data_IF_597118590447
#
_entry.id   IF_597118590447
#
_cell.length_a   1.000
_cell.length_b   1.000
_cell.length_c   1.000
_cell.angle_alpha   90.00
_cell.angle_beta   90.00
_cell.angle_gamma   90.00
#
_symmetry.space_group_name_H-M   'P 1'
#
loop_
_entity.id
_entity.type
_entity.pdbx_description
1 polymer ?
#
# COMPACT_ATOMS: atom_id res chain seq x y z
N UNK A 1 -47.46 -0.93 -36.84
CA UNK A 1 -45.68 -0.43 -36.14
C UNK A 1 -45.80 -0.04 -35.04
N UNK A 2 -45.21 -1.22 -34.08
CA UNK A 2 -44.63 -0.95 -32.84
C UNK A 2 -43.68 -0.88 -32.95
N UNK A 3 -43.29 0.61 -32.17
CA UNK A 3 -42.07 1.39 -31.35
C UNK A 3 -41.66 -0.09 -30.47
N UNK A 4 -40.61 -0.44 -30.30
CA UNK A 4 -40.41 -1.03 -28.96
C UNK A 4 -39.48 -0.25 -28.22
N UNK A 5 -39.79 0.00 -26.99
CA UNK A 5 -39.30 1.01 -26.06
C UNK A 5 -37.75 -0.32 -25.46
N UNK A 6 -36.93 0.25 -25.36
CA UNK A 6 -35.44 -0.27 -24.82
C UNK A 6 -35.67 -0.25 -23.23
N UNK A 7 -35.71 -1.16 -22.37
CA UNK A 7 -36.28 -1.05 -21.28
C UNK A 7 -34.56 -0.78 -20.63
N UNK A 8 -34.85 0.49 -19.59
CA UNK A 8 -33.87 1.16 -18.98
C UNK A 8 -32.93 0.35 -17.85
N UNK A 9 -33.58 -0.95 -17.57
CA UNK A 9 -33.58 -1.64 -16.05
C UNK A 9 -32.22 -2.29 -16.18
N UNK A 10 -30.96 -1.91 -16.21
CA UNK A 10 -29.74 -2.90 -15.98
C UNK A 10 -28.68 -1.86 -15.45
N UNK A 11 -28.64 -1.78 -13.96
CA UNK A 11 -27.67 -1.40 -13.01
C UNK A 11 -28.18 -0.71 -12.04
N UNK A 12 -29.18 -1.85 -11.18
CA UNK A 12 -29.46 -2.14 -9.78
C UNK A 12 -29.00 -3.22 -9.40
N UNK A 13 -27.28 -3.44 -9.36
CA UNK A 13 -26.88 -4.25 -7.57
C UNK A 13 -27.16 -4.13 -6.85
N UNK A 14 -28.09 -4.85 -6.30
CA UNK A 14 -28.16 -4.68 -4.40
C UNK A 14 -27.24 -4.12 -3.93
N UNK A 15 -27.29 -3.11 -3.04
CA UNK A 15 -26.17 -2.16 -2.35
C UNK A 15 -26.03 -3.56 -0.85
N UNK A 16 -27.06 -4.10 -0.70
CA UNK A 16 -27.17 -5.27 0.31
C UNK A 16 -25.84 -6.38 0.31
N UNK A 17 -25.83 -6.56 -0.98
CA UNK A 17 -25.32 -8.14 -1.60
C UNK A 17 -23.46 -7.43 -1.56
N UNK A 18 -23.32 -6.28 -1.96
CA UNK A 18 -22.35 -6.03 -1.93
C UNK A 18 -21.33 -5.62 -0.61
N UNK A 19 -22.33 -5.16 0.22
CA UNK A 19 -21.77 -4.68 1.80
C UNK A 19 -21.77 -6.34 2.64
N UNK A 20 -22.03 -6.93 2.05
CA UNK A 20 -21.56 -8.54 2.73
C UNK A 20 -20.04 -9.16 2.29
N UNK A 21 -19.66 -8.87 0.73
CA UNK A 21 -18.58 -9.32 0.69
C UNK A 21 -17.40 -8.33 0.58
N UNK A 22 -17.23 -7.31 1.36
CA UNK A 22 -16.43 -6.31 1.38
C UNK A 22 -16.40 -5.43 1.94
N UNK A 23 -16.60 -6.14 3.41
CA UNK A 23 -16.12 -5.59 4.94
C UNK A 23 -14.97 -4.44 4.92
N UNK A 24 -14.17 -5.53 4.52
CA UNK A 24 -12.37 -4.20 4.68
C UNK A 24 -12.51 -3.38 4.13
N UNK A 25 -12.48 -3.00 3.30
CA UNK A 25 -12.75 -1.40 2.76
C UNK A 25 -13.57 -0.80 2.64
N UNK A 26 -15.20 -1.39 3.49
CA UNK A 26 -15.99 -0.61 3.40
C UNK A 26 -15.77 0.37 5.08
N UNK A 27 -15.17 -0.94 6.24
CA UNK A 27 -15.23 -0.71 7.38
C UNK A 27 -13.62 0.96 7.40
N UNK A 28 -12.80 1.15 6.08
CA UNK A 28 -11.51 1.72 5.96
C UNK A 28 -12.53 3.29 5.97
N UNK A 29 -13.34 3.21 4.57
CA UNK A 29 -14.58 4.53 4.55
C UNK A 29 -14.93 4.83 5.43
N UNK A 30 -15.82 3.99 6.49
CA UNK A 30 -16.29 4.61 7.57
C UNK A 30 -15.42 5.32 8.51
N UNK A 31 -14.10 4.71 8.97
CA UNK A 31 -12.88 5.78 9.59
C UNK A 31 -12.38 6.81 9.10
N UNK A 32 -12.46 6.59 7.48
CA UNK A 32 -11.89 7.84 7.02
C UNK A 32 -12.64 9.06 6.76
N UNK A 33 -13.64 8.70 6.75
CA UNK A 33 -15.20 9.67 6.60
C UNK A 33 -14.85 10.86 7.97
N UNK A 34 -14.67 10.09 8.84
CA UNK A 34 -14.39 10.91 9.88
C UNK A 34 -12.67 11.97 9.87
N UNK A 35 -11.89 11.64 9.61
CA UNK A 35 -10.82 12.46 9.41
C UNK A 35 -10.34 12.51 7.63
N UNK A 36 -10.95 13.33 7.09
CA UNK A 36 -10.91 13.09 5.83
C UNK A 36 -9.36 13.49 5.46
N UNK A 37 -8.71 13.18 3.90
CA UNK A 37 -6.90 13.49 3.78
C UNK A 37 -7.20 14.12 2.35
N UNK A 38 -5.91 14.63 1.93
CA UNK A 38 -5.77 15.11 0.83
C UNK A 38 -4.85 14.38 0.47
N UNK A 39 -5.20 13.15 -0.98
CA UNK A 39 -4.57 12.96 -1.61
C UNK A 39 -4.10 12.87 -2.71
N UNK A 40 -2.46 13.11 -3.85
CA UNK A 40 -2.45 13.40 -4.40
C UNK A 40 -2.11 12.39 -5.87
N UNK A 41 -2.90 12.42 -6.70
CA UNK A 41 -2.59 11.31 -7.69
C UNK A 41 -1.93 12.04 -9.13
N UNK A 42 -0.76 11.52 -9.12
CA UNK A 42 0.32 12.28 -10.38
C UNK A 42 -0.63 11.78 -11.92
N UNK A 43 -0.99 11.08 -12.37
CA UNK A 43 -1.28 10.43 -13.20
C UNK A 43 -2.77 11.19 -13.50
N UNK A 44 -3.08 12.24 -13.59
CA UNK A 44 -4.11 13.03 -13.28
C UNK A 44 -5.53 13.04 -14.74
N UNK A 45 -4.67 12.82 -15.73
CA UNK A 45 -5.36 12.25 -17.06
C UNK A 45 -5.62 10.78 -17.49
N UNK A 46 -5.27 9.77 -16.65
CA UNK A 46 -5.90 8.59 -16.95
C UNK A 46 -7.41 8.49 -16.37
N UNK A 47 -8.40 7.91 -17.26
CA UNK A 47 -9.57 7.89 -17.05
C UNK A 47 -9.99 7.17 -15.28
N UNK A 48 -9.13 5.76 -14.82
CA UNK A 48 -9.41 4.83 -14.01
C UNK A 48 -8.86 6.35 -12.68
N UNK A 49 -7.96 6.91 -12.76
CA UNK A 49 -7.74 7.62 -11.54
C UNK A 49 -9.07 8.77 -11.61
N UNK A 50 -9.20 9.39 -12.44
CA UNK A 50 -10.34 10.34 -12.51
C UNK A 50 -11.44 9.61 -12.31
N UNK A 51 -11.99 8.75 -12.52
CA UNK A 51 -13.48 7.86 -11.26
C UNK A 51 -12.72 7.99 -10.25
N UNK A 52 -11.73 6.91 -9.90
CA UNK A 52 -11.58 7.00 -8.23
C UNK A 52 -11.59 8.33 -7.78
N UNK A 53 -10.62 9.26 -8.39
CA UNK A 53 -10.91 10.85 -7.54
C UNK A 53 -12.42 11.35 -7.26
N UNK A 54 -12.86 10.98 -8.29
CA UNK A 54 -14.24 11.56 -8.12
C UNK A 54 -15.30 10.28 -7.30
N UNK A 55 -14.83 9.93 -6.90
CA UNK A 55 -15.38 8.84 -5.67
C UNK A 55 -15.43 8.81 -4.64
N UNK A 56 -13.54 9.02 -4.48
CA UNK A 56 -13.12 9.40 -3.22
C UNK A 56 -13.73 10.44 -2.71
N UNK A 57 -14.07 11.66 -3.51
CA UNK A 57 -14.71 12.92 -3.03
C UNK A 57 -16.24 12.49 -2.55
N UNK A 58 -16.69 12.31 -3.39
CA UNK A 58 -18.23 11.73 -3.49
C UNK A 58 -18.65 11.02 -2.04
N UNK A 59 -17.59 9.91 -1.45
CA UNK A 59 -17.50 9.03 -0.89
C UNK A 59 -17.04 9.83 0.84
N UNK A 60 -16.66 11.02 0.61
CA UNK A 60 -16.58 12.27 1.40
C UNK A 60 -15.54 11.47 2.33
N UNK A 61 -14.00 10.74 1.90
CA UNK A 61 -12.77 10.20 2.02
C UNK A 61 -11.92 11.56 2.27
N UNK A 62 -11.95 12.30 1.63
CA UNK A 62 -11.41 13.46 1.54
C UNK A 62 -11.28 14.41 0.41
N UNK A 63 -10.17 15.25 -0.02
CA UNK A 63 -9.94 15.83 -0.94
C UNK A 63 -8.79 15.47 -2.31
N UNK A 64 -9.29 14.89 -3.12
CA UNK A 64 -8.53 14.26 -4.00
C UNK A 64 -7.95 15.31 -4.93
N UNK A 65 -6.41 15.62 -5.10
CA UNK A 65 -5.66 16.51 -5.72
C UNK A 65 -5.06 15.82 -7.33
N UNK A 66 -5.52 16.04 -8.67
CA UNK A 66 -5.16 15.28 -10.01
C UNK A 66 -4.13 16.23 -9.88
N UNK A 67 -3.02 15.89 -10.31
CA UNK A 67 -1.82 16.68 -11.41
C UNK A 67 -1.98 16.40 -12.83
N UNK A 68 -1.31 17.75 -13.81
CA UNK A 68 -1.53 17.75 -15.28
C UNK A 68 -2.53 18.69 -15.61
N UNK A 69 -2.27 18.25 -17.48
CA UNK A 69 -2.42 19.49 -18.06
C UNK A 69 -4.70 19.47 -17.40
N UNK A 70 -4.89 20.98 -17.07
CA UNK A 70 -6.66 20.79 -16.88
C UNK A 70 -6.66 20.65 -18.06
N UNK A 71 -6.73 20.85 -18.96
CA UNK A 71 -7.70 20.84 -19.96
C UNK A 71 -7.91 19.43 -20.49
N UNK A 72 -6.65 18.37 -20.71
CA UNK A 72 -6.78 17.09 -20.54
C UNK A 72 -7.27 16.45 -19.78
N UNK A 73 -7.34 16.82 -18.56
CA UNK A 73 -8.48 16.14 -17.23
C UNK A 73 -9.88 16.54 -17.32
N UNK A 74 -10.00 18.04 -17.78
CA UNK A 74 -11.63 18.11 -18.20
C UNK A 74 -12.06 17.24 -19.51
N UNK A 75 -11.47 17.60 -20.36
CA UNK A 75 -11.59 16.57 -22.10
C UNK A 75 -11.65 15.30 -21.33
N UNK A 76 -10.76 14.45 -20.41
CA UNK A 76 -11.13 13.13 -20.41
C UNK A 76 -12.50 12.71 -19.46
N UNK A 77 -12.57 13.93 -18.59
CA UNK A 77 -13.92 13.57 -17.27
C UNK A 77 -14.97 14.50 -18.50
N UNK A 78 -15.01 14.95 -19.06
CA UNK A 78 -16.35 15.12 -20.25
C UNK A 78 -16.81 13.57 -20.77
N UNK A 79 -15.51 13.20 -21.75
CA UNK A 79 -15.65 11.99 -22.16
C UNK A 79 -17.01 10.80 -21.30
N UNK A 80 -16.03 10.90 -20.43
CA UNK A 80 -16.50 9.85 -19.19
C UNK A 80 -18.06 10.14 -18.31
N UNK A 81 -18.33 11.77 -18.75
CA UNK A 81 -19.36 12.03 -18.20
C UNK A 81 -19.12 12.50 -16.64
N UNK A 82 -18.04 12.35 -16.40
CA UNK A 82 -17.77 12.97 -14.83
C UNK A 82 -17.74 14.14 -14.51
N UNK A 83 -18.21 14.61 -13.27
CA UNK A 83 -18.37 15.97 -12.55
C UNK A 83 -17.09 15.73 -12.01
N UNK A 84 -16.04 16.95 -12.07
CA UNK A 84 -15.27 17.61 -11.57
C UNK A 84 -15.47 18.13 -10.47
N UNK A 85 -16.02 18.82 -10.02
CA UNK A 85 -16.43 19.35 -8.80
C UNK A 85 -15.96 18.76 -7.26
N UNK A 86 -15.39 19.44 -6.55
CA UNK A 86 -14.67 18.94 -5.46
C UNK A 86 -13.60 18.27 -5.53
N UNK A 87 -12.95 18.03 -7.17
CA UNK A 87 -11.24 17.49 -7.39
C UNK A 87 -10.57 18.76 -7.43
N UNK A 88 -9.29 18.65 -6.91
CA UNK A 88 -8.66 19.84 -7.30
C UNK A 88 -7.51 19.63 -8.53
N UNK A 89 -7.41 20.32 -8.85
CA UNK A 89 -6.55 20.00 -10.09
C UNK A 89 -5.11 20.91 -9.81
N UNK A 90 -4.50 20.59 -10.36
CA UNK A 90 -2.88 21.46 -10.03
C UNK A 90 -2.21 20.87 -11.52
N UNK A 91 -2.10 21.82 -12.28
CA UNK A 91 -0.72 21.80 -13.52
C UNK A 91 0.69 22.52 -12.96
N UNK A 92 1.19 21.13 -12.60
CA UNK A 92 2.79 21.67 -12.41
C UNK A 92 3.31 22.52 -13.11
N UNK A 93 3.44 22.66 -14.12
CA UNK A 93 3.89 23.33 -15.20
C UNK A 93 3.46 25.12 -15.25
N UNK A 94 2.47 25.46 -14.72
CA UNK A 94 1.71 26.77 -14.25
C UNK A 94 1.42 26.80 -12.86
N UNK A 95 2.20 26.52 -11.80
CA UNK A 95 1.73 26.49 -10.49
C UNK A 95 2.65 27.51 -9.72
N UNK A 96 1.97 28.18 -8.90
CA UNK A 96 2.36 29.16 -8.27
C UNK A 96 3.23 28.64 -7.20
N UNK A 97 3.69 27.45 -6.99
CA UNK A 97 4.50 26.82 -5.80
C UNK A 97 6.17 26.51 -6.53
N UNK A 98 5.84 26.47 -7.94
CA UNK A 98 6.99 25.83 -8.49
C UNK A 98 8.23 26.08 -8.46
N UNK A 99 8.44 27.37 -8.47
CA UNK A 99 10.00 28.09 -7.78
C UNK A 99 10.06 27.51 -6.51
N UNK A 100 9.13 27.50 -5.52
CA UNK A 100 9.56 26.87 -3.98
C UNK A 100 9.78 25.49 -3.83
N UNK A 101 9.31 24.96 -4.39
CA UNK A 101 9.59 23.62 -4.96
C UNK A 101 10.73 23.28 -5.35
N UNK A 102 11.40 23.78 -6.41
CA UNK A 102 12.00 23.84 -7.08
C UNK A 102 13.54 24.29 -6.56
N UNK A 103 13.07 25.36 -5.71
CA UNK A 103 14.30 25.97 -4.81
C UNK A 103 14.68 24.69 -3.48
N UNK A 104 13.75 24.09 -3.04
CA UNK A 104 13.61 22.89 -1.74
C UNK A 104 14.19 21.52 -2.50
N UNK A 105 14.15 21.37 -3.81
CA UNK A 105 14.55 20.36 -4.36
C UNK A 105 16.16 20.62 -4.59
N UNK A 106 16.54 21.67 -4.98
CA UNK A 106 17.80 21.48 -5.21
C UNK A 106 18.81 21.96 -3.87
N UNK A 107 18.07 22.30 -2.72
CA UNK A 107 18.69 22.16 -1.62
C UNK A 107 19.15 20.45 -0.86
N UNK A 108 17.97 20.19 -1.47
CA UNK A 108 18.15 18.81 -1.00
C UNK A 108 19.34 17.69 -1.74
N UNK A 109 19.59 18.61 -2.97
CA UNK A 109 19.92 17.63 -4.03
C UNK A 109 21.54 18.59 -3.85
N UNK A 110 21.69 19.25 -3.44
CA UNK A 110 22.54 20.77 -4.03
C UNK A 110 24.33 19.20 -4.03
N UNK A 111 24.47 18.73 -2.59
CA UNK A 111 25.13 17.56 -2.19
C UNK A 111 25.44 16.95 -4.12
N UNK A 112 24.44 16.04 -4.47
CA UNK A 112 24.50 15.46 -5.75
C UNK A 112 25.31 16.35 -6.84
N UNK A 113 25.10 17.49 -6.73
CA UNK A 113 25.18 17.94 -8.05
C UNK A 113 23.81 18.72 -9.00
N UNK A 114 22.67 18.47 -8.29
CA UNK A 114 21.65 19.33 -8.77
C UNK A 114 21.62 20.78 -8.60
N UNK A 115 21.42 21.43 -10.11
CA UNK A 115 21.31 23.14 -9.89
C UNK A 115 20.09 23.25 -9.79
N UNK A 116 19.76 24.60 -9.70
CA UNK A 116 18.40 25.54 -10.03
C UNK A 116 17.25 25.13 -11.15
N UNK A 117 18.26 24.95 -12.25
CA UNK A 117 17.55 24.49 -13.66
C UNK A 117 17.16 23.39 -13.57
N UNK A 118 17.94 22.46 -13.17
CA UNK A 118 17.38 20.97 -13.56
C UNK A 118 16.55 20.90 -12.02
N UNK A 119 16.29 21.21 -11.06
CA UNK A 119 15.33 21.23 -10.33
C UNK A 119 14.05 22.20 -10.42
N UNK A 120 14.20 22.84 -11.38
CA UNK A 120 13.22 23.29 -12.34
C UNK A 120 12.42 22.33 -13.16
N UNK A 121 13.30 21.46 -13.97
CA UNK A 121 12.93 20.75 -14.91
C UNK A 121 12.38 19.87 -14.12
N UNK A 122 12.89 19.17 -13.00
CA UNK A 122 12.46 18.09 -12.96
C UNK A 122 10.28 18.49 -11.64
N UNK A 123 10.31 19.65 -11.57
CA UNK A 123 9.29 19.93 -10.86
C UNK A 123 8.17 20.07 -12.18
N UNK A 124 8.25 19.76 -13.71
CA UNK A 124 7.43 19.84 -14.80
C UNK A 124 6.67 18.47 -14.35
N UNK A 125 7.71 17.64 -14.30
CA UNK A 125 6.97 16.03 -13.63
C UNK A 125 6.30 15.38 -12.40
N UNK A 126 4.93 15.29 -12.54
CA UNK A 126 4.49 14.95 -11.50
C UNK A 126 4.49 14.19 -10.49
N UNK A 127 5.08 13.46 -10.63
CA UNK A 127 5.64 12.37 -9.94
C UNK A 127 6.89 13.12 -8.80
N UNK A 128 7.55 13.97 -9.25
CA UNK A 128 8.61 14.90 -8.76
C UNK A 128 7.75 15.78 -7.83
N UNK A 129 6.68 16.40 -8.52
CA UNK A 129 5.91 17.54 -8.14
C UNK A 129 5.43 16.95 -6.78
N UNK A 130 4.37 15.82 -7.17
CA UNK A 130 3.60 14.89 -5.93
C UNK A 130 4.52 14.56 -4.68
N UNK A 131 5.90 14.00 -4.83
CA UNK A 131 6.33 14.23 -4.21
C UNK A 131 6.75 15.13 -3.55
N UNK A 132 7.20 16.52 -4.15
CA UNK A 132 7.29 17.61 -2.90
C UNK A 132 6.41 17.92 -2.33
N UNK A 133 5.01 17.67 -2.90
CA UNK A 133 3.66 18.05 -2.15
C UNK A 133 3.58 17.36 -0.88
N UNK A 134 3.89 16.28 -0.59
CA UNK A 134 4.55 15.64 0.13
C UNK A 134 5.61 16.12 1.59
N UNK A 135 6.05 15.93 0.78
CA UNK A 135 7.31 16.70 1.43
C UNK A 135 6.89 18.33 2.40
N UNK A 136 6.20 18.69 1.50
CA UNK A 136 5.82 20.13 1.85
C UNK A 136 4.49 20.51 2.78
N UNK A 137 4.37 18.86 3.11
CA UNK A 137 2.47 19.01 3.49
C UNK A 137 1.56 19.11 2.91
N UNK A 138 1.48 19.58 1.46
CA UNK A 138 0.30 20.09 0.93
C UNK A 138 -0.62 18.90 0.21
N UNK A 139 0.21 17.60 0.68
CA UNK A 139 -0.49 16.17 0.79
C UNK A 139 -0.14 15.74 1.74
N UNK A 140 -1.36 14.41 2.13
CA UNK A 140 -0.98 13.57 3.10
C UNK A 140 -0.46 12.53 2.80
N UNK A 141 -1.62 11.65 1.39
CA UNK A 141 -0.98 10.67 0.57
C UNK A 141 -0.22 10.87 -1.01
N UNK A 142 0.60 9.86 -1.66
CA UNK A 142 0.40 10.30 -2.59
C UNK A 142 -0.01 8.63 -3.49
N UNK A 143 -0.51 8.54 -4.51
CA UNK A 143 -1.04 7.42 -4.96
C UNK A 143 -0.67 7.24 -6.89
N UNK A 144 0.41 6.85 -6.91
CA UNK A 144 0.69 6.41 -8.40
C UNK A 144 1.33 5.40 -8.89
N UNK A 145 1.29 4.93 -10.10
CA UNK A 145 1.85 3.82 -11.20
C UNK A 145 0.68 2.96 -12.09
N UNK A 146 -0.32 3.74 -11.95
CA UNK A 146 -1.58 3.33 -12.90
C UNK A 146 -1.16 3.18 -14.24
N UNK A 147 -0.20 4.58 -15.08
CA UNK A 147 0.01 4.40 -16.10
C UNK A 147 1.90 4.48 -15.86
N UNK A 148 2.55 4.53 -15.24
CA UNK A 148 4.01 4.86 -15.25
C UNK A 148 4.82 3.65 -14.60
N UNK A 149 5.80 3.69 -14.52
CA UNK A 149 6.55 2.13 -14.07
C UNK A 149 6.99 2.86 -12.56
N UNK A 150 7.06 1.61 -11.79
CA UNK A 150 7.54 2.09 -10.73
C UNK A 150 8.50 1.99 -10.31
N UNK A 151 9.62 2.15 -11.48
CA UNK A 151 10.67 3.16 -11.20
C UNK A 151 10.62 4.46 -11.39
N UNK A 152 10.02 4.56 -12.36
CA UNK A 152 9.42 6.59 -12.49
C UNK A 152 8.79 7.12 -11.25
N UNK A 153 8.29 6.17 -10.94
CA UNK A 153 7.30 6.51 -9.59
C UNK A 153 8.37 6.84 -7.98
N UNK A 154 9.28 5.79 -7.86
CA UNK A 154 10.03 5.45 -6.59
C UNK A 154 11.60 6.37 -7.01
N UNK A 155 12.02 6.68 -7.89
CA UNK A 155 12.66 7.30 -8.31
C UNK A 155 13.06 8.89 -7.42
N UNK A 156 11.99 9.23 -7.76
CA UNK A 156 11.43 10.97 -7.35
C UNK A 156 11.49 10.93 -5.85
N UNK A 157 10.29 9.86 -5.89
CA UNK A 157 9.94 9.89 -4.11
C UNK A 157 11.67 9.69 -3.38
N UNK A 158 12.10 8.37 -3.30
CA UNK A 158 13.49 8.38 -2.48
C UNK A 158 14.28 9.60 -2.53
N UNK A 159 14.53 10.36 -4.03
CA UNK A 159 15.28 12.03 -3.86
C UNK A 159 14.92 12.73 -2.81
N UNK A 160 13.42 13.15 -2.56
CA UNK A 160 12.93 13.43 -2.12
C UNK A 160 12.18 13.76 -0.43
N UNK A 161 11.70 12.37 -0.54
CA UNK A 161 11.16 11.68 1.19
C UNK A 161 12.08 10.62 1.50
N UNK A 162 12.02 10.66 3.29
CA UNK A 162 13.28 10.27 3.52
C UNK A 162 12.92 8.98 4.56
N UNK A 163 13.49 7.90 4.01
CA UNK A 163 13.05 6.56 5.34
C UNK A 163 12.81 7.02 6.41
N UNK A 164 11.69 6.46 6.95
CA UNK A 164 11.25 7.07 8.12
C UNK A 164 12.51 6.44 10.03
N UNK A 165 11.71 6.98 10.48
CA UNK A 165 12.87 7.16 11.36
C UNK A 165 12.77 5.16 11.85
N UNK A 166 14.45 5.14 11.84
CA UNK A 166 14.61 3.72 12.71
C UNK A 166 14.28 2.44 11.63
N UNK A 167 13.99 3.00 10.31
CA UNK A 167 13.95 1.93 9.19
C UNK A 167 14.83 2.09 8.54
N UNK A 168 15.88 1.06 8.08
CA UNK A 168 16.59 0.66 6.71
C UNK A 168 16.18 0.12 5.38
N UNK A 169 15.39 -0.39 5.72
CA UNK A 169 14.87 -0.94 4.43
C UNK A 169 13.52 -0.68 4.03
N UNK A 170 13.21 0.02 2.38
CA UNK A 170 12.16 0.34 2.10
C UNK A 170 11.62 -1.01 1.62
N UNK A 171 10.11 -1.22 1.80
CA UNK A 171 9.70 -2.33 1.45
C UNK A 171 8.40 -2.43 0.72
N UNK A 172 7.76 -3.00 -0.52
CA UNK A 172 5.95 -2.79 -0.76
C UNK A 172 5.19 -3.92 -0.13
N UNK A 173 4.00 -3.78 0.71
CA UNK A 173 3.17 -4.43 1.22
C UNK A 173 1.78 -4.54 0.30
N UNK A 174 1.73 -5.49 -0.37
CA UNK A 174 -0.06 -5.61 -0.48
C UNK A 174 -1.08 -6.22 0.48
N UNK A 175 -2.41 -5.69 0.29
CA UNK A 175 -3.71 -6.18 1.38
C UNK A 175 -4.32 -6.96 0.61
N UNK A 176 -4.42 -8.32 0.53
CA UNK A 176 -5.70 -9.22 -0.17
C UNK A 176 -6.81 -9.25 0.40
N UNK A 177 -7.90 -8.43 0.32
CA UNK A 177 -9.13 -9.06 0.82
C UNK A 177 -10.15 -10.30 0.07
N UNK A 178 -10.48 -11.37 0.84
CA UNK A 178 -11.05 -12.60 0.35
C UNK A 178 -12.28 -12.46 0.12
N UNK A 179 -13.09 -12.21 -0.84
CA UNK A 179 -14.49 -12.37 -0.85
C UNK A 179 -15.18 -13.42 -0.68
N UNK A 180 -15.05 -14.44 -0.18
CA UNK A 180 -16.20 -15.45 -0.18
C UNK A 180 -16.26 -15.58 1.33
N UNK A 181 -17.16 -16.08 2.23
CA UNK A 181 -17.57 -16.75 2.86
C UNK A 181 -16.71 -17.48 3.67
N UNK A 182 -16.66 -18.66 2.80
CA UNK A 182 -15.30 -19.50 3.59
C UNK A 182 -14.12 -19.44 3.86
N UNK A 183 -13.87 -18.44 3.13
CA UNK A 183 -12.27 -17.56 3.41
C UNK A 183 -12.15 -16.60 4.38
N UNK A 184 -13.11 -16.51 5.01
CA UNK A 184 -13.64 -15.15 6.11
C UNK A 184 -12.58 -15.87 7.47
N UNK A 185 -12.24 -17.84 7.27
CA UNK A 185 -11.46 -17.85 8.66
C UNK A 185 -10.09 -18.19 8.21
N UNK A 186 -9.33 -17.21 6.52
CA UNK A 186 -8.05 -17.19 6.58
C UNK A 186 -7.52 -16.08 6.62
N UNK A 187 -6.31 -15.73 7.46
CA UNK A 187 -5.90 -14.47 7.93
C UNK A 187 -7.06 -13.63 9.10
N UNK A 188 -6.96 -12.63 9.08
CA UNK A 188 -7.70 -11.21 9.80
C UNK A 188 -9.12 -11.45 8.97
N UNK A 189 -10.04 -12.18 9.03
CA UNK A 189 -11.65 -12.26 9.13
C UNK A 189 -11.43 -12.15 6.69
N UNK A 190 -10.69 -12.76 6.15
CA UNK A 190 -10.82 -12.84 4.97
C UNK A 190 -9.36 -11.41 4.71
N UNK A 191 -8.55 -10.91 5.37
CA UNK A 191 -7.20 -10.18 5.37
C UNK A 191 -5.72 -10.75 5.22
N UNK A 192 -5.21 -10.65 4.74
CA UNK A 192 -4.04 -11.19 4.03
C UNK A 192 -3.18 -10.14 3.83
N UNK A 193 -1.86 -9.70 4.93
CA UNK A 193 -1.24 -8.36 4.08
C UNK A 193 -0.18 -9.80 3.66
N UNK A 194 1.11 -9.17 2.39
CA UNK A 194 1.92 -9.65 1.54
C UNK A 194 3.23 -8.61 1.90
N UNK A 195 4.48 -9.36 1.81
CA UNK A 195 5.52 -8.33 1.47
C UNK A 195 6.91 -9.36 1.34
N UNK A 196 7.67 -8.49 0.55
CA UNK A 196 7.82 -7.57 0.07
C UNK A 196 7.33 -8.24 -1.51
N UNK A 197 6.59 -6.95 -1.79
CA UNK A 197 6.03 -7.21 -3.58
C UNK A 197 6.32 -6.36 -4.38
N UNK A 198 7.67 -5.56 -4.23
CA UNK A 198 7.89 -4.49 -4.97
C UNK A 198 9.28 -3.89 -5.22
N UNK A 199 10.35 -3.90 -4.22
CA UNK A 199 11.35 -3.48 -3.99
C UNK A 199 12.61 -4.37 -3.83
N UNK A 200 12.67 -5.42 -2.53
CA UNK A 200 13.80 -6.05 -2.53
C UNK A 200 14.09 -7.50 -3.15
N UNK A 201 15.08 -7.26 -4.35
CA UNK A 201 14.77 -8.67 -4.68
C UNK A 201 15.34 -10.24 -4.40
N UNK A 202 16.39 -9.93 -3.55
CA UNK A 202 16.52 -10.96 -2.88
C UNK A 202 17.04 -10.27 -1.23
N UNK A 203 16.18 -10.55 -0.66
CA UNK A 203 15.99 -9.72 0.96
C UNK A 203 17.42 -10.62 2.03
N UNK A 204 18.51 -9.72 2.80
CA UNK A 204 19.36 -10.46 3.48
C UNK A 204 18.46 -10.72 4.86
N UNK A 205 18.91 -11.64 5.68
CA UNK A 205 18.48 -11.56 6.99
C UNK A 205 17.82 -10.30 7.85
N UNK A 206 18.64 -9.15 7.74
CA UNK A 206 18.30 -8.33 8.58
C UNK A 206 16.80 -7.51 8.08
N UNK A 207 17.45 -7.30 6.47
CA UNK A 207 15.87 -6.79 5.51
C UNK A 207 14.81 -7.81 5.47
N UNK A 208 14.84 -8.96 5.65
CA UNK A 208 13.92 -9.90 5.81
C UNK A 208 12.63 -9.35 7.07
N UNK A 209 13.59 -9.19 8.24
CA UNK A 209 13.39 -8.86 9.72
C UNK A 209 12.62 -7.47 9.57
N UNK A 210 13.35 -6.54 9.00
CA UNK A 210 12.70 -5.12 8.54
C UNK A 210 11.30 -5.33 8.17
N UNK A 211 11.46 -5.68 7.03
CA UNK A 211 10.25 -5.69 6.15
C UNK A 211 8.87 -6.79 6.80
N UNK A 212 9.34 -7.92 7.40
CA UNK A 212 8.85 -8.73 9.06
C UNK A 212 7.97 -7.49 9.69
N UNK A 213 8.41 -6.54 10.07
CA UNK A 213 8.42 -5.68 11.56
C UNK A 213 7.63 -4.61 10.50
N UNK A 214 7.80 -4.03 9.80
CA UNK A 214 6.86 -3.31 8.95
C UNK A 214 5.94 -3.28 8.78
N UNK A 215 5.80 -4.35 8.21
CA UNK A 215 4.36 -4.89 7.29
C UNK A 215 3.33 -5.28 8.75
N UNK A 216 3.80 -6.22 9.58
CA UNK A 216 3.61 -6.27 11.15
C UNK A 216 2.51 -4.78 11.46
N UNK A 217 3.51 -3.87 11.82
CA UNK A 217 2.87 -2.65 12.03
C UNK A 217 2.31 -1.92 11.05
N UNK A 218 1.73 -2.18 9.72
CA UNK A 218 0.88 -1.70 9.48
C UNK A 218 -0.51 -2.57 9.32
N UNK A 219 -0.16 -3.89 9.87
CA UNK A 219 -1.65 -4.88 9.42
C UNK A 219 -1.89 -4.38 11.14
N UNK A 220 -1.25 -4.21 12.42
CA UNK A 220 -1.70 -3.59 13.30
C UNK A 220 -2.61 -2.12 13.23
N UNK A 221 -2.03 -1.31 12.61
CA UNK A 221 -2.40 0.04 12.27
C UNK A 221 -4.02 -0.21 11.08
N UNK A 222 -4.19 -1.18 10.28
CA UNK A 222 -5.54 -1.34 9.75
C UNK A 222 -6.28 -2.34 10.28
N UNK A 223 -6.20 -3.45 11.08
CA UNK A 223 -6.98 -4.15 10.96
C UNK A 223 -7.04 -3.98 13.09
N UNK A 224 -6.19 -3.45 13.80
CA UNK A 224 -6.13 -3.79 15.14
C UNK A 224 -5.69 -4.89 16.07
N UNK A 225 -5.51 -6.09 15.12
CA UNK A 225 -5.61 -7.67 15.50
C UNK A 225 -4.00 -7.61 15.92
N UNK A 226 -3.39 -8.10 16.54
CA UNK A 226 -2.21 -8.23 16.36
C UNK A 226 -1.49 -9.60 15.85
N UNK A 227 -0.80 -8.86 14.72
CA UNK A 227 -0.23 -9.44 13.53
C UNK A 227 0.39 -11.47 13.92
N UNK A 228 0.01 -12.01 12.69
CA UNK A 228 0.59 -13.56 13.31
C UNK A 228 1.39 -13.45 11.70
N UNK A 229 2.68 -13.01 11.99
CA UNK A 229 3.50 -12.56 10.66
C UNK A 229 4.53 -14.20 10.60
N UNK A 230 4.11 -14.89 9.13
CA UNK A 230 4.67 -15.95 8.47
C UNK A 230 5.76 -15.78 7.82
N UNK A 231 7.05 -16.17 7.96
CA UNK A 231 7.81 -15.94 7.19
C UNK A 231 8.35 -17.64 6.03
N UNK A 232 7.83 -16.92 4.91
CA UNK A 232 7.57 -17.94 3.59
C UNK A 232 8.84 -18.78 3.39
N UNK A 233 9.08 -20.30 3.34
CA UNK A 233 10.67 -21.01 2.81
C UNK A 233 9.59 -22.15 2.13
N UNK A 234 10.29 -22.69 1.44
CA UNK A 234 10.23 -24.36 0.71
C UNK A 234 9.72 -25.52 2.02
N UNK A 235 10.03 -25.49 3.20
CA UNK A 235 9.80 -26.17 4.10
C UNK A 235 9.47 -25.23 5.08
N UNK A 236 8.89 -26.82 6.64
CA UNK A 236 8.29 -26.04 7.67
C UNK A 236 9.03 -26.76 8.71
N UNK A 237 9.79 -25.47 9.58
CA UNK A 237 10.48 -26.34 10.65
C UNK A 237 11.58 -27.34 10.35
N UNK A 238 12.31 -27.83 9.16
CA UNK A 238 12.79 -28.87 8.59
C UNK A 238 14.48 -28.53 8.50
N UNK A 239 14.65 -27.14 8.35
CA UNK A 239 16.35 -27.15 8.19
C UNK A 239 16.64 -27.22 9.30
N UNK A 240 16.60 -26.63 10.44
CA UNK A 240 17.19 -26.75 11.50
C UNK A 240 17.14 -28.31 12.40
N UNK A 241 16.36 -29.08 12.18
CA UNK A 241 16.47 -30.40 12.80
C UNK A 241 17.40 -31.22 12.23
N UNK A 242 17.05 -31.18 10.77
CA UNK A 242 17.62 -32.28 9.53
C UNK A 242 18.75 -31.87 9.32
N UNK A 243 19.51 -30.73 9.19
CA UNK A 243 21.18 -30.49 8.99
C UNK A 243 22.21 -29.31 9.67
N UNK A 244 21.28 -29.38 11.20
CA UNK A 244 21.72 -28.32 12.06
C UNK A 244 21.68 -26.76 11.29
N UNK A 245 21.73 -26.42 10.26
CA UNK A 245 21.81 -25.36 9.35
C UNK A 245 20.33 -24.56 9.92
N UNK A 246 20.94 -22.91 10.36
CA UNK A 246 19.74 -22.41 10.99
C UNK A 246 19.02 -21.51 9.21
N UNK A 247 18.03 -21.75 8.60
CA UNK A 247 17.27 -21.01 7.96
C UNK A 247 17.56 -19.78 7.47
N UNK A 248 17.18 -18.63 6.76
CA UNK A 248 17.31 -17.33 6.37
C UNK A 248 16.13 -17.05 7.14
N UNK A 249 14.82 -17.69 7.17
CA UNK A 249 13.90 -17.14 7.34
C UNK A 249 13.30 -17.80 8.65
N UNK A 250 14.27 -18.26 9.18
CA UNK A 250 13.92 -18.81 11.06
C UNK A 250 14.79 -17.96 11.36
N UNK A 251 16.25 -17.25 11.07
CA UNK A 251 17.03 -16.68 11.76
C UNK A 251 16.09 -14.81 11.81
N UNK A 252 16.03 -14.63 10.12
CA UNK A 252 14.76 -13.21 9.91
C UNK A 252 13.72 -13.09 11.17
N UNK A 253 12.57 -14.15 11.46
CA UNK A 253 11.60 -14.35 12.04
C UNK A 253 12.02 -14.40 13.62
N UNK A 254 13.26 -14.43 13.91
CA UNK A 254 13.93 -14.67 15.51
C UNK A 254 14.35 -13.13 15.37
N UNK A 255 14.91 -12.41 14.29
CA UNK A 255 15.40 -11.03 14.41
C UNK A 255 14.19 -10.04 14.88
N UNK A 256 13.43 -10.36 13.55
CA UNK A 256 11.86 -9.65 13.96
C UNK A 256 11.49 -9.61 15.01
N UNK A 257 11.14 -10.43 15.75
CA UNK A 257 10.44 -10.80 16.73
C UNK A 257 10.91 -10.12 17.64
N UNK A 258 12.62 -9.86 18.17
CA UNK A 258 13.49 -8.94 19.13
C UNK A 258 13.53 -7.76 18.90
N UNK A 259 13.30 -7.08 17.41
CA UNK A 259 13.12 -6.16 16.69
C UNK A 259 11.88 -5.22 17.33
N UNK A 260 10.65 -6.35 17.26
CA UNK A 260 8.74 -5.78 17.36
C UNK A 260 9.29 -5.45 19.10
N UNK A 261 9.53 -6.56 19.83
CA UNK A 261 9.48 -6.25 20.96
C UNK A 261 10.16 -5.17 21.58
N UNK A 262 11.19 -4.82 21.00
CA UNK A 262 12.19 -3.36 21.71
C UNK A 262 11.24 -1.76 20.84
N UNK A 263 10.60 -2.17 20.00
CA UNK A 263 9.24 -0.98 19.32
C UNK A 263 8.16 -1.01 20.27
N UNK A 264 8.19 -1.77 20.94
CA UNK A 264 6.42 -2.26 21.88
C UNK A 264 5.70 -2.61 20.69
N UNK A 265 6.08 -3.62 19.58
CA UNK A 265 4.96 -3.76 18.81
C UNK A 265 4.63 -5.05 19.23
N UNK A 266 3.06 -5.35 19.53
CA UNK A 266 2.64 -6.74 20.08
C UNK A 266 2.13 -7.32 18.43
N UNK A 267 2.93 -7.95 18.10
CA UNK A 267 2.68 -9.28 17.21
C UNK A 267 3.40 -10.58 17.22
N UNK A 268 3.36 -11.54 16.73
CA UNK A 268 4.30 -12.96 16.75
C UNK A 268 4.80 -13.26 15.48
N UNK A 269 5.82 -13.87 15.31
CA UNK A 269 6.45 -13.98 14.53
C UNK A 269 7.19 -15.62 14.56
N UNK A 270 7.08 -16.04 12.77
CA UNK A 270 7.10 -17.63 13.09
C UNK A 270 7.92 -17.93 11.51
N UNK A 271 8.78 -18.71 11.09
CA UNK A 271 9.43 -19.14 10.35
C UNK A 271 10.27 -20.27 10.46
N UNK A 272 10.83 -21.27 9.57
CA UNK A 272 10.64 -21.51 8.16
C UNK A 272 8.80 -22.00 8.14
N UNK A 273 8.12 -21.07 7.22
CA UNK A 273 6.60 -22.31 7.23
C UNK A 273 6.63 -22.07 5.73
N UNK A 274 6.13 -23.60 5.48
CA UNK A 274 5.29 -23.29 3.71
C UNK A 274 4.27 -22.58 4.12
N UNK A 275 3.48 -22.17 2.67
CA UNK A 275 2.22 -21.48 2.45
C UNK A 275 1.30 -22.24 3.40
N UNK A 276 0.95 -23.36 2.66
CA UNK A 276 -0.42 -23.99 3.37
C UNK A 276 -0.48 -24.51 4.87
N UNK A 277 1.02 -24.57 5.54
CA UNK A 277 1.08 -24.16 6.99
C UNK A 277 1.16 -22.91 7.60
N UNK A 278 1.35 -22.22 6.78
CA UNK A 278 1.31 -21.18 7.74
C UNK A 278 -0.54 -20.34 7.70
N UNK A 279 -0.96 -20.90 6.80
CA UNK A 279 -2.63 -20.35 6.81
C UNK A 279 -3.65 -21.09 7.46
N UNK A 280 -3.57 -22.55 6.84
CA UNK A 280 -4.11 -23.82 7.55
C UNK A 280 -3.86 -24.68 8.67
N UNK A 281 -4.92 -24.44 9.73
CA UNK A 281 -4.58 -25.47 11.07
C UNK A 281 -4.21 -27.13 11.32
N UNK A 282 -5.32 -27.14 9.90
CA UNK A 282 -5.07 -29.04 9.89
C UNK A 282 -3.75 -29.17 9.37
N UNK A 283 -3.30 -28.28 8.24
CA UNK A 283 -2.05 -28.82 7.55
C UNK A 283 -0.98 -28.37 8.20
N UNK A 284 -1.09 -27.41 9.22
CA UNK A 284 0.16 -27.30 10.34
C UNK A 284 0.43 -28.49 11.36
N UNK A 285 -0.86 -28.87 11.81
CA UNK A 285 -1.20 -30.01 12.27
C UNK A 285 -0.16 -31.05 12.26
N UNK A 286 -0.23 -31.67 10.91
CA UNK A 286 0.11 -32.76 10.67
C UNK A 286 1.59 -32.33 9.94
N UNK A 287 1.87 -31.20 9.60
CA UNK A 287 3.88 -30.92 9.05
C UNK A 287 4.08 -30.68 10.22
N UNK A 288 3.91 -30.28 11.31
CA UNK A 288 4.54 -29.79 12.86
C UNK A 288 4.36 -30.90 13.87
N UNK A 289 3.14 -31.35 13.97
CA UNK A 289 3.25 -32.87 14.54
C UNK A 289 1.99 -32.53 15.38
N UNK A 290 1.74 -33.47 16.92
CA UNK A 290 0.35 -33.27 17.77
C UNK A 290 0.82 -32.39 18.42
N UNK A 291 1.67 -31.55 18.63
CA UNK A 291 1.88 -30.52 19.98
C UNK A 291 0.81 -29.35 19.45
N UNK A 292 1.12 -28.35 20.57
CA UNK A 292 0.84 -27.15 20.66
C UNK A 292 1.19 -26.65 19.58
N UNK A 293 0.29 -25.66 18.43
CA UNK A 293 1.07 -25.39 17.24
C UNK A 293 0.94 -23.98 18.03
N UNK A 294 1.95 -23.06 17.49
CA UNK A 294 2.51 -21.68 18.37
C UNK A 294 1.00 -20.61 17.46
N UNK A 295 1.53 -19.43 17.92
CA UNK A 295 0.18 -18.82 17.44
C UNK A 295 0.20 -18.18 15.94
N UNK A 296 1.00 -18.69 15.54
CA UNK A 296 1.37 -18.35 13.69
C UNK A 296 0.83 -19.52 13.07
N UNK A 297 1.62 -20.72 13.08
CA UNK A 297 1.38 -21.84 12.21
C UNK A 297 -0.27 -22.01 12.08
N UNK A 298 -0.70 -22.03 11.16
CA UNK A 298 -2.39 -22.26 10.35
C UNK A 298 -3.39 -20.91 10.83
N UNK A 299 -2.68 -19.73 11.07
CA UNK A 299 -3.44 -18.96 11.50
C UNK A 299 -2.74 -17.29 11.00
N UNK A 300 -2.04 -17.17 10.48
CA UNK A 300 -1.22 -16.43 9.54
C UNK A 300 -1.93 -15.26 8.98
N UNK A 301 -1.60 -13.77 9.11
CA UNK A 301 -2.35 -13.22 8.58
C UNK A 301 -1.80 -12.14 8.10
N UNK A 302 -0.29 -12.40 8.31
CA UNK A 302 0.71 -11.57 7.58
C UNK A 302 1.87 -12.65 6.79
N UNK A 303 2.21 -12.24 5.81
CA UNK A 303 2.95 -13.13 4.87
C UNK A 303 4.20 -12.42 4.23
N UNK A 304 5.40 -12.88 4.62
CA UNK A 304 6.67 -12.36 4.29
C UNK A 304 7.14 -13.33 3.62
N UNK A 305 7.50 -13.07 2.25
CA UNK A 305 8.08 -13.60 0.85
C UNK A 305 9.77 -14.01 1.25
N UNK A 306 10.26 -15.18 0.51
CA UNK A 306 11.55 -15.25 0.47
C UNK A 306 12.54 -14.67 -0.07
N UNK A 307 11.61 -13.78 -1.52
CA UNK A 307 12.23 -13.25 -2.40
C UNK A 307 11.24 -12.29 -3.22
N UNK A 308 11.84 -11.36 -4.39
CA UNK A 308 10.14 -10.91 -4.64
C UNK A 308 9.78 -11.38 -5.77
N UNK A 309 10.14 -12.17 -6.43
CA UNK A 309 9.61 -13.23 -7.80
C UNK A 309 8.89 -14.03 -7.47
N UNK A 310 8.76 -14.49 -5.72
CA UNK A 310 7.98 -15.01 -5.12
C UNK A 310 6.67 -14.78 -5.10
N UNK A 311 6.75 -13.54 -4.28
CA UNK A 311 6.06 -12.80 -3.97
C UNK A 311 5.47 -12.22 -5.30
N UNK A 312 5.53 -11.36 -6.13
CA UNK A 312 5.00 -10.99 -7.55
C UNK A 312 4.16 -12.44 -8.34
N UNK A 313 4.93 -13.96 -8.44
CA UNK A 313 4.18 -14.23 -8.44
C UNK A 313 2.89 -14.80 -7.93
N UNK A 314 3.04 -15.18 -7.02
CA UNK A 314 2.05 -15.86 -6.35
C UNK A 314 0.64 -14.57 -6.11
N UNK A 315 1.02 -12.95 -5.14
CA UNK A 315 -0.04 -12.86 -5.71
C UNK A 315 -0.73 -12.31 -6.63
N UNK A 316 0.16 -12.33 -7.90
CA UNK A 316 -1.20 -12.42 -9.19
C UNK A 316 -2.17 -13.36 -9.62
N UNK A 317 -0.94 -14.68 -8.85
CA UNK A 317 -1.97 -16.03 -9.39
C UNK A 317 -3.24 -15.79 -7.94
N UNK A 318 -2.99 -15.50 -6.85
CA UNK A 318 -4.02 -15.57 -5.99
C UNK A 318 -5.00 -13.92 -6.93
N UNK A 319 -4.48 -13.26 -6.76
CA UNK A 319 -5.69 -12.12 -7.50
C UNK A 319 -6.60 -12.96 -8.74
N UNK A 320 -6.09 -13.44 -9.77
CA UNK A 320 -6.72 -13.87 -10.93
C UNK A 320 -7.22 -15.60 -10.56
N UNK A 321 -7.17 -15.94 -9.95
CA UNK A 321 -7.72 -17.53 -9.75
C UNK A 321 -8.95 -17.43 -8.66
N UNK A 322 -9.07 -16.50 -7.57
CA UNK A 322 -9.30 -16.11 -6.32
C UNK A 322 -10.30 -15.24 -6.62
N UNK A 323 -10.01 -14.51 -7.19
CA UNK A 323 -10.92 -12.72 -8.12
C UNK A 323 -10.82 -12.31 -6.88
N UNK A 324 -9.40 -11.67 -5.80
CA UNK A 324 -9.71 -11.42 -4.97
C UNK A 324 -9.51 -9.48 -5.18
N UNK A 325 -9.76 -8.88 -3.99
CA UNK A 325 -9.33 -7.80 -4.20
C UNK A 325 -8.09 -7.44 -3.80
N UNK A 326 -6.86 -6.45 -4.66
CA UNK A 326 -5.53 -6.47 -3.94
C UNK A 326 -5.17 -4.86 -3.87
N UNK A 327 -4.67 -4.30 -3.07
CA UNK A 327 -4.40 -3.10 -2.80
C UNK A 327 -3.35 -2.69 -2.33
N UNK A 328 -2.09 -2.22 -3.48
CA UNK A 328 -0.69 -2.28 -3.07
C UNK A 328 -0.21 -1.62 -4.39
N UNK A 329 1.39 -1.72 -4.24
CA UNK A 329 2.00 -1.70 -3.20
C UNK A 329 2.08 -0.31 -2.02
N UNK A 330 1.61 -0.74 -0.69
CA UNK A 330 1.85 0.29 -0.17
C UNK A 330 3.28 0.51 0.46
N UNK A 331 4.08 1.30 0.13
CA UNK A 331 5.39 1.78 0.32
C UNK A 331 5.62 1.51 2.25
N UNK A 332 6.40 0.89 2.31
CA UNK A 332 6.60 0.95 3.49
C UNK A 332 8.12 0.81 4.16
N UNK A 333 8.35 1.74 5.50
CA UNK A 333 9.76 2.62 5.72
C UNK A 333 9.93 3.41 4.91
N UNK A 334 9.21 4.49 5.02
CA UNK A 334 9.77 5.76 3.74
C UNK A 334 8.63 6.76 5.33
N UNK A 335 8.70 7.88 5.62
CA UNK A 335 8.33 9.10 6.24
C UNK A 335 6.68 9.32 5.61
N UNK A 336 6.46 9.14 4.77
CA UNK A 336 5.16 9.68 3.95
C UNK A 336 3.99 8.24 3.25
N UNK A 337 2.81 8.71 3.76
CA UNK A 337 2.13 7.65 3.28
C UNK A 337 2.11 7.56 1.76
N UNK A 338 2.85 6.66 1.15
CA UNK A 338 2.77 6.46 -0.64
C UNK A 338 2.35 5.25 -0.89
N UNK A 339 1.42 4.91 -2.21
CA UNK A 339 1.66 3.20 -2.96
C UNK A 339 1.79 3.65 -4.46
N UNK A 340 2.54 2.51 -5.04
CA UNK A 340 2.64 2.12 -6.41
C UNK A 340 1.52 1.45 -6.99
N UNK A 341 1.21 1.68 -7.82
CA UNK A 341 0.09 0.27 -8.57
C UNK A 341 0.64 -0.13 -9.28
N UNK A 342 -0.10 -1.15 -9.70
CA UNK A 342 -0.20 -2.25 -10.85
C UNK A 342 -0.76 -1.28 -11.75
N UNK A 343 -0.38 -1.11 -13.62
CA UNK A 343 -0.73 -0.39 -14.44
C UNK A 343 -1.98 -1.41 -14.89
N UNK A 344 -2.59 -2.57 -14.64
CA UNK A 344 -3.84 -3.26 -14.16
C UNK A 344 -4.78 -2.77 -13.49
N UNK A 345 -4.52 -1.63 -12.61
CA UNK A 345 -5.15 -1.35 -11.25
C UNK A 345 -6.55 -1.12 -12.17
N UNK A 346 -7.61 -1.48 -11.56
CA UNK A 346 -9.36 -0.78 -12.03
C UNK A 346 -9.12 0.48 -11.22
N UNK A 347 -10.28 1.58 -11.38
CA UNK A 347 -10.67 2.51 -10.48
C UNK A 347 -11.08 2.07 -8.76
N UNK A 348 -11.61 0.86 -9.07
CA UNK A 348 -11.59 0.74 -7.75
C UNK A 348 -10.71 0.09 -6.65
N UNK A 349 -9.92 -0.29 -7.63
CA UNK A 349 -8.00 -0.55 -6.76
C UNK A 349 -7.80 0.52 -6.29
N UNK A 350 -7.32 1.61 -7.37
CA UNK A 350 -6.52 2.93 -6.65
C UNK A 350 -7.85 3.53 -5.79
N UNK A 351 -9.31 3.46 -5.87
CA UNK A 351 -10.37 4.52 -4.47
C UNK A 351 -9.33 3.85 -3.38
N UNK A 352 -9.65 2.26 -3.15
CA UNK A 352 -9.22 1.67 -1.97
C UNK A 352 -7.49 1.49 -1.69
N UNK A 353 -6.96 1.69 -2.46
CA UNK A 353 -5.52 1.95 -1.83
C UNK A 353 -5.83 3.83 -1.73
N UNK A 354 -6.56 4.84 -2.04
CA UNK A 354 -6.21 5.79 -1.52
C UNK A 354 -7.02 6.24 0.09
N UNK A 355 -7.65 5.02 0.09
CA UNK A 355 -8.75 5.26 1.20
C UNK A 355 -7.55 4.58 2.33
N UNK A 356 -7.20 3.53 2.26
CA UNK A 356 -6.11 2.99 3.02
C UNK A 356 -5.00 3.90 3.30
N UNK A 357 -4.03 4.17 2.42
CA UNK A 357 -3.38 5.49 2.54
C UNK A 357 -3.79 6.61 3.69
N UNK A 358 -5.13 7.07 3.24
CA UNK A 358 -5.60 8.18 4.27
C UNK A 358 -5.96 7.78 5.74
N UNK A 359 -6.18 6.16 5.63
CA UNK A 359 -6.39 5.89 7.26
C UNK A 359 -4.85 5.47 7.78
N UNK A 360 -4.36 4.88 7.24
CA UNK A 360 -2.38 4.93 7.46
C UNK A 360 -2.46 6.65 8.11
N UNK A 361 -2.31 7.77 7.48
CA UNK A 361 -2.04 8.82 7.97
C UNK A 361 -2.75 9.38 9.01
N UNK A 362 -3.97 9.08 9.79
CA UNK A 362 -5.02 8.90 10.79
C UNK A 362 -4.05 8.47 11.81
N UNK A 363 -4.06 6.74 11.75
CA UNK A 363 -2.86 6.39 12.82
C UNK A 363 -1.99 6.65 13.29
N UNK A 364 -1.10 7.30 11.89
CA UNK A 364 0.15 7.88 12.52
C UNK A 364 0.02 8.93 13.83
N UNK A 365 -0.65 9.46 13.61
CA UNK A 365 -0.82 10.93 14.52
C UNK A 365 -1.28 10.55 15.50
N UNK A 366 -1.91 9.43 15.41
CA UNK A 366 -2.86 8.82 17.13
C UNK A 366 -1.72 8.19 17.65
N UNK A 367 -0.45 7.22 17.30
CA UNK A 367 0.27 6.59 17.48
C UNK A 367 1.73 7.09 18.43
N UNK A 368 2.02 8.51 17.43
CA UNK A 368 3.17 9.63 17.60
C UNK A 368 2.60 10.91 17.87
N UNK A 369 1.49 11.45 18.86
CA UNK A 369 0.92 12.55 19.07
C UNK A 369 2.21 13.50 19.72
N UNK A 370 3.45 14.08 18.62
CA UNK A 370 4.24 14.64 19.56
C UNK A 370 5.33 14.69 18.41
N UNK A 371 5.54 13.62 17.39
CA UNK A 371 6.53 14.07 16.36
C UNK A 371 5.86 15.05 15.51
N UNK A 372 6.36 16.24 16.11
CA UNK A 372 6.18 17.48 14.51
C UNK A 372 7.09 16.98 13.59
N UNK A 373 6.22 17.47 12.25
CA UNK A 373 6.68 16.81 10.93
C UNK A 373 8.36 17.28 10.92
N UNK A 374 9.50 16.93 10.84
CA UNK A 374 10.87 17.32 10.74
C UNK A 374 10.66 17.82 9.49
N UNK A 375 10.89 19.40 9.53
CA UNK A 375 10.93 19.93 8.16
C UNK A 375 12.39 19.82 7.57
N UNK A 376 12.77 19.11 7.01
CA UNK A 376 14.06 18.48 6.13
C UNK A 376 15.06 19.89 6.15
N UNK A 377 15.98 20.17 6.74
CA UNK A 377 17.03 21.46 6.52
C UNK A 377 16.56 22.21 7.54
N UNK A 378 16.08 22.53 8.70
CA UNK A 378 15.77 23.08 10.59
C UNK A 378 16.55 22.13 11.42
#
# INVERSE_FOLDING_TARGET
>A
MSVHNADSSTFRTPLGSMRKLMRFITGIFERLQSHPKRVVFPEGQDSRVIQAARQFFTLKLGIPILLGSRKQIRETADKLSIALEGVRIIDPTQSDDLETFARRFELLRRGYGLNLDGAREAMYQPNYYASMMLAMHQADAMVSGAVDSSSVVLHPLLQIIHPAEGTQTVCGSQIIELGDADNAKIGSDGVLFLADCSIQQDPTIEELADIAVATARLALQITSEPPRVALLSLTTHESAVAQGITSKEYAAAMLAASRAEKEGIKAFFDGELQADAALISEIAQRKLGSGELGPVAGKANVLIFPNLEAADISSRLVQHLAKTNIYGDILLGIDRPVAVLSRAATAHDILGVAAILGEQCNRYRRMYPGVGIRIPGE
#
